data_IF_540995197332
#
_entry.id   IF_540995197332
#
_cell.length_a   1.000
_cell.length_b   1.000
_cell.length_c   1.000
_cell.angle_alpha   90.00
_cell.angle_beta   90.00
_cell.angle_gamma   90.00
#
_symmetry.space_group_name_H-M   'P 1'
#
loop_
_entity.id
_entity.type
_entity.pdbx_description
1 polymer ?
#
# COMPACT_ATOMS: atom_id res chain seq x y z
N UNK A 1 2.43 3.48 -34.30
CA UNK A 1 1.06 3.64 -33.21
C UNK A 1 1.34 3.69 -31.90
N UNK A 2 2.49 4.69 -31.84
CA UNK A 2 3.49 4.67 -30.60
C UNK A 2 3.84 6.00 -29.78
N UNK A 3 2.96 6.81 -30.29
CA UNK A 3 2.63 7.91 -29.07
C UNK A 3 1.83 8.14 -28.38
N UNK A 4 0.52 7.80 -28.47
CA UNK A 4 -0.36 8.58 -27.65
C UNK A 4 -1.03 7.43 -26.61
N UNK A 5 -0.53 5.81 -26.86
CA UNK A 5 -0.65 5.24 -25.55
C UNK A 5 0.16 4.68 -24.23
N UNK A 6 1.62 6.07 -24.47
CA UNK A 6 2.52 6.05 -23.71
C UNK A 6 2.00 6.90 -22.73
N UNK A 7 0.68 8.03 -22.71
CA UNK A 7 -0.43 8.98 -21.92
C UNK A 7 -0.81 8.32 -20.64
N UNK A 8 -1.59 7.14 -21.14
CA UNK A 8 -3.01 6.57 -20.45
C UNK A 8 -1.76 5.25 -19.64
N UNK A 9 -0.79 4.82 -19.77
CA UNK A 9 -0.17 4.39 -18.35
C UNK A 9 1.14 4.52 -17.60
N UNK A 10 0.68 6.15 -17.66
CA UNK A 10 1.53 6.87 -17.13
C UNK A 10 1.50 6.50 -15.38
N UNK A 11 2.81 5.98 -14.91
CA UNK A 11 2.96 5.50 -13.61
C UNK A 11 3.40 7.36 -12.55
N UNK A 12 2.51 7.01 -11.88
CA UNK A 12 2.74 8.44 -10.72
C UNK A 12 4.46 8.74 -10.38
N UNK A 13 4.68 9.69 -10.52
CA UNK A 13 6.40 10.41 -10.34
C UNK A 13 6.77 9.53 -9.28
N UNK A 14 5.66 8.53 -7.96
CA UNK A 14 6.30 8.04 -7.08
C UNK A 14 6.25 7.06 -7.16
N UNK A 15 6.00 6.15 -8.62
CA UNK A 15 6.19 4.78 -8.83
C UNK A 15 7.36 4.09 -8.52
N UNK A 16 7.87 3.77 -8.83
CA UNK A 16 9.57 3.28 -8.28
C UNK A 16 9.66 1.75 -8.56
N UNK A 17 10.43 1.26 -9.62
CA UNK A 17 11.02 -0.40 -9.93
C UNK A 17 9.79 -1.00 -9.76
N UNK A 18 9.38 -1.91 -8.52
CA UNK A 18 8.68 -2.93 -8.28
C UNK A 18 7.15 -2.63 -8.79
N UNK A 19 6.90 -1.23 -8.45
CA UNK A 19 5.14 -0.44 -8.52
C UNK A 19 5.17 -0.33 -10.47
N UNK A 20 6.23 0.21 -10.79
CA UNK A 20 5.93 0.25 -12.19
C UNK A 20 6.20 -1.04 -13.18
N UNK A 21 7.11 -1.81 -12.06
CA UNK A 21 6.84 -3.20 -13.11
C UNK A 21 5.63 -3.87 -13.27
N UNK A 22 5.24 -4.10 -11.70
CA UNK A 22 3.45 -4.70 -11.58
C UNK A 22 2.41 -3.38 -12.56
N UNK A 23 2.27 -2.34 -11.80
CA UNK A 23 1.47 -1.58 -13.09
C UNK A 23 1.83 -1.47 -14.75
N UNK A 24 2.88 -2.00 -15.18
CA UNK A 24 3.16 -1.77 -16.59
C UNK A 24 2.74 -3.04 -17.08
N UNK A 25 3.06 -4.10 -16.71
CA UNK A 25 2.85 -5.73 -16.81
C UNK A 25 1.59 -6.24 -16.59
N UNK A 26 1.33 -6.19 -15.11
CA UNK A 26 0.53 -6.91 -14.81
C UNK A 26 -1.18 -6.51 -14.88
N UNK A 27 -1.07 -4.96 -13.99
CA UNK A 27 -2.55 -4.41 -14.23
C UNK A 27 -2.50 -3.85 -15.81
N UNK A 28 -1.59 -3.75 -16.61
CA UNK A 28 -1.87 -3.63 -17.73
C UNK A 28 -2.27 -4.34 -19.04
N UNK A 29 -2.31 -5.86 -18.70
CA UNK A 29 -2.95 -7.03 -19.03
C UNK A 29 -3.99 -7.27 -18.68
N UNK A 30 -4.40 -6.76 -16.97
CA UNK A 30 -6.11 -6.77 -16.50
C UNK A 30 -6.56 -5.77 -17.35
N UNK A 31 -6.73 -4.52 -17.21
CA UNK A 31 -7.40 -3.31 -17.05
C UNK A 31 -7.76 -3.54 -18.20
N UNK A 32 -7.43 -3.47 -19.32
CA UNK A 32 -8.66 -3.51 -20.59
C UNK A 32 -9.45 -4.92 -20.85
N UNK A 33 -9.46 -5.80 -20.10
CA UNK A 33 -10.40 -6.90 -20.16
C UNK A 33 -11.09 -6.66 -19.11
N UNK A 34 -11.15 -5.81 -18.36
CA UNK A 34 -12.11 -5.12 -17.23
C UNK A 34 -13.17 -3.90 -17.54
N UNK A 35 -12.56 -3.19 -18.70
CA UNK A 35 -12.98 -2.31 -19.61
C UNK A 35 -14.65 -2.79 -20.19
N UNK A 36 -13.94 -3.64 -21.08
CA UNK A 36 -15.39 -4.24 -21.49
C UNK A 36 -16.88 -4.85 -20.49
N UNK A 37 -16.27 -4.52 -19.46
CA UNK A 37 -17.92 -5.05 -18.83
C UNK A 37 -18.86 -3.47 -18.49
N UNK A 38 -19.75 -3.92 -18.95
CA UNK A 38 -20.20 -1.89 -18.60
C UNK A 38 -20.58 -1.26 -17.33
N UNK A 39 -21.27 -2.76 -16.78
CA UNK A 39 -22.06 -2.34 -15.22
C UNK A 39 -20.66 -1.76 -14.21
N UNK A 40 -19.50 -2.19 -14.30
CA UNK A 40 -18.22 -2.05 -13.57
C UNK A 40 -17.80 -0.46 -13.74
N UNK A 41 -17.55 0.00 -12.29
CA UNK A 41 -17.05 1.18 -11.93
C UNK A 41 -16.19 1.27 -11.03
N UNK A 42 -15.08 2.45 -10.97
CA UNK A 42 -13.57 2.38 -10.47
C UNK A 42 -13.71 2.39 -9.11
N UNK A 43 -14.95 2.45 -8.70
CA UNK A 43 -14.72 2.38 -7.04
C UNK A 43 -15.38 1.14 -6.63
N UNK A 44 -15.54 0.68 -7.62
CA UNK A 44 -16.28 -1.27 -7.51
C UNK A 44 -15.03 -1.65 -6.89
N UNK A 45 -14.00 -1.58 -7.80
CA UNK A 45 -12.18 -1.86 -7.86
C UNK A 45 -11.53 -1.55 -6.96
N UNK A 46 -11.77 -0.69 -6.50
CA UNK A 46 -11.22 0.42 -4.60
C UNK A 46 -11.85 -0.36 -3.29
N UNK A 47 -13.08 -0.29 -3.17
CA UNK A 47 -13.62 -1.24 -2.47
C UNK A 47 -12.92 -2.79 -2.52
N UNK A 48 -12.74 -3.94 -3.69
CA UNK A 48 -12.19 -4.88 -3.90
C UNK A 48 -10.72 -4.99 -3.63
N UNK A 49 -9.99 -3.71 -3.30
CA UNK A 49 -8.98 -3.80 -3.06
C UNK A 49 -8.79 -3.39 -1.76
N UNK A 50 -9.37 -2.37 -1.18
CA UNK A 50 -9.18 -2.65 0.64
C UNK A 50 -10.01 -3.40 0.97
N UNK A 51 -11.02 -4.39 0.62
CA UNK A 51 -11.04 -5.31 1.61
C UNK A 51 -10.05 -6.52 0.86
N UNK A 52 -9.39 -6.71 0.18
CA UNK A 52 -8.35 -7.39 0.03
C UNK A 52 -7.15 -7.39 0.77
N UNK A 53 -6.84 -6.08 1.43
CA UNK A 53 -6.00 -5.47 2.16
C UNK A 53 -6.78 -5.75 3.35
N UNK A 54 -7.84 -5.62 3.53
CA UNK A 54 -8.26 -5.99 5.22
C UNK A 54 -8.44 -7.12 5.69
N UNK A 55 -8.70 -7.96 3.88
CA UNK A 55 -8.44 -9.79 4.18
C UNK A 55 -7.57 -10.34 4.67
N UNK A 56 -5.92 -9.72 4.35
CA UNK A 56 -4.86 -9.69 4.61
C UNK A 56 -4.25 -9.32 5.97
N UNK A 57 -4.70 -8.64 6.54
CA UNK A 57 -5.04 -8.09 8.25
C UNK A 57 -5.53 -9.22 8.56
N UNK A 58 -6.63 -9.77 8.27
CA UNK A 58 -7.41 -10.72 9.13
C UNK A 58 -6.94 -12.33 9.14
N UNK A 59 -5.96 -12.38 7.94
CA UNK A 59 -5.37 -14.03 7.55
C UNK A 59 -4.21 -13.58 8.68
N UNK A 60 -3.19 -12.59 8.76
CA UNK A 60 -2.48 -12.73 9.43
C UNK A 60 -2.71 -12.79 10.70
N UNK A 61 -3.66 -11.94 11.23
CA UNK A 61 -3.95 -12.32 12.94
C UNK A 61 -4.47 -14.00 13.13
N UNK A 62 -5.47 -14.44 12.26
CA UNK A 62 -5.64 -15.99 12.14
C UNK A 62 -4.13 -16.48 11.87
N UNK A 63 -2.90 -16.36 11.91
CA UNK A 63 -1.92 -17.13 11.64
C UNK A 63 -1.79 -17.67 10.37
N UNK A 64 -2.19 -17.41 9.29
CA UNK A 64 -1.84 -17.96 7.94
C UNK A 64 -0.93 -16.25 7.33
N UNK A 65 0.11 -16.72 7.34
CA UNK A 65 1.18 -15.47 7.14
C UNK A 65 1.37 -15.62 5.38
N UNK A 66 1.67 -16.34 5.36
CA UNK A 66 1.74 -16.28 3.35
C UNK A 66 0.39 -16.40 2.87
N UNK A 67 -1.07 -16.90 3.20
CA UNK A 67 -2.28 -16.45 2.73
C UNK A 67 -1.99 -15.06 2.92
N UNK A 68 -1.83 -14.10 3.80
CA UNK A 68 -2.16 -13.08 3.81
C UNK A 68 -0.91 -12.09 3.29
N UNK A 69 0.16 -12.70 2.79
CA UNK A 69 1.21 -12.28 1.57
C UNK A 69 0.46 -12.05 0.67
N UNK A 70 0.11 -13.13 0.19
CA UNK A 70 -1.05 -13.68 -1.18
C UNK A 70 -1.71 -12.59 -1.45
N UNK A 71 -3.05 -12.35 -0.41
CA UNK A 71 -4.45 -11.51 -0.60
C UNK A 71 -3.65 -9.89 -0.59
N UNK A 72 -2.70 -9.95 0.26
CA UNK A 72 -1.83 -8.20 0.31
C UNK A 72 -1.39 -7.94 -1.21
N UNK A 73 -0.64 -8.92 -1.92
CA UNK A 73 -0.10 -8.73 -3.22
C UNK A 73 -1.53 -9.06 -4.25
N UNK A 74 -2.57 -9.55 -3.87
CA UNK A 74 -4.16 -9.39 -4.96
C UNK A 74 -4.13 -7.93 -4.94
N UNK A 75 -4.35 -7.46 -3.80
CA UNK A 75 -5.09 -5.97 -3.26
C UNK A 75 -3.68 -4.91 -4.01
N UNK A 76 -3.17 -5.11 -3.78
CA UNK A 76 -1.55 -4.11 -4.30
C UNK A 76 -1.96 -4.02 -5.96
N UNK A 77 -2.13 -5.63 -6.62
CA UNK A 77 -2.93 -4.76 -7.81
C UNK A 77 -3.96 -4.12 -8.10
N UNK A 78 -5.33 -4.71 -7.79
CA UNK A 78 -6.27 -4.42 -7.74
C UNK A 78 -5.91 -2.31 -7.78
N UNK A 79 -4.99 -2.37 -6.35
CA UNK A 79 -4.94 -0.70 -6.54
C UNK A 79 -4.78 -0.37 -7.49
N UNK A 80 -3.36 -0.74 -8.50
CA UNK A 80 -3.05 -0.32 -9.64
C UNK A 80 -3.88 -0.61 -10.38
N UNK A 81 -5.27 -1.43 -10.42
CA UNK A 81 -6.21 -1.52 -11.78
C UNK A 81 -7.18 -0.51 -12.18
N UNK A 82 -7.54 -0.04 -10.63
CA UNK A 82 -9.10 0.64 -10.50
C UNK A 82 -8.10 2.36 -10.92
N UNK A 83 -6.89 2.97 -10.53
CA UNK A 83 -6.82 3.88 -11.32
C UNK A 83 -6.06 3.74 -12.69
N UNK A 84 -5.88 2.98 -13.28
CA UNK A 84 -5.89 2.67 -14.77
C UNK A 84 -6.93 2.49 -15.44
N UNK A 85 -7.77 1.70 -15.11
CA UNK A 85 -9.74 1.71 -15.15
C UNK A 85 -10.13 3.48 -15.14
N UNK A 86 -9.85 3.97 -14.08
CA UNK A 86 -10.61 4.79 -13.77
C UNK A 86 -10.13 5.90 -15.09
N UNK A 87 -8.83 5.97 -15.86
CA UNK A 87 -8.30 6.87 -16.33
C UNK A 87 -8.87 6.38 -18.05
N UNK A 88 -8.44 4.92 -18.29
CA UNK A 88 -9.38 4.79 -19.65
C UNK A 88 -10.41 4.83 -19.75
N UNK A 89 -11.35 4.82 -19.07
CA UNK A 89 -12.55 4.87 -19.12
C UNK A 89 -13.58 6.35 -18.74
N UNK A 90 -12.00 7.19 -18.53
CA UNK A 90 -12.52 8.92 -18.38
C UNK A 90 -13.51 8.54 -17.57
N UNK A 91 -13.79 7.87 -16.50
CA UNK A 91 -14.15 7.90 -14.82
C UNK A 91 -13.64 8.45 -13.28
N UNK A 92 -12.55 9.56 -13.68
CA UNK A 92 -12.03 10.18 -12.74
C UNK A 92 -12.68 10.61 -11.98
N UNK A 93 -13.03 10.86 -10.81
CA UNK A 93 -13.65 11.61 -9.73
C UNK A 93 -13.11 11.96 -8.48
N UNK A 94 -13.61 13.50 -8.11
CA UNK A 94 -13.08 14.00 -6.75
C UNK A 94 -13.19 13.08 -5.73
N UNK A 95 -14.38 12.38 -5.61
CA UNK A 95 -14.89 11.42 -4.81
C UNK A 95 -14.86 10.40 -5.28
N UNK A 96 -13.99 9.70 -6.08
CA UNK A 96 -13.32 8.15 -6.02
C UNK A 96 -12.15 8.50 -5.75
N UNK A 97 -11.19 9.62 -6.09
CA UNK A 97 -10.14 9.96 -5.27
C UNK A 97 -9.60 9.74 -3.85
N UNK A 98 -10.95 10.85 -3.40
CA UNK A 98 -11.34 10.61 -1.45
C UNK A 98 -11.65 9.43 -1.26
N UNK A 99 -12.82 8.51 -1.91
CA UNK A 99 -12.60 7.04 -1.26
C UNK A 99 -11.36 6.17 -0.95
N UNK A 100 -10.78 6.28 -2.07
CA UNK A 100 -9.39 5.65 -2.54
C UNK A 100 -8.37 5.53 -1.74
N UNK A 101 -8.18 7.32 -0.72
CA UNK A 101 -7.51 7.47 0.15
C UNK A 101 -7.58 7.18 1.20
N UNK A 102 -9.54 7.29 1.81
CA UNK A 102 -9.85 7.13 3.35
C UNK A 102 -9.72 5.07 2.82
N UNK A 103 -10.16 4.59 2.32
CA UNK A 103 -9.88 3.04 2.42
C UNK A 103 -8.66 2.40 2.55
N UNK A 104 -7.46 3.12 2.05
CA UNK A 104 -5.90 2.87 1.56
C UNK A 104 -5.63 2.86 2.92
N UNK A 105 -6.09 3.75 3.95
CA UNK A 105 -5.56 3.64 5.71
C UNK A 105 -6.61 2.52 6.23
N UNK A 106 -7.85 1.74 6.08
CA UNK A 106 -8.20 0.72 6.43
C UNK A 106 -7.53 -0.14 5.91
N UNK A 107 -6.80 -0.37 4.70
CA UNK A 107 -5.94 -1.44 4.40
C UNK A 107 -4.69 -1.77 4.97
N UNK A 108 -3.79 -0.59 4.93
CA UNK A 108 -2.65 -0.16 5.69
C UNK A 108 -3.13 -0.49 7.23
N UNK A 109 -4.30 0.17 7.67
CA UNK A 109 -4.30 -0.15 9.20
C UNK A 109 -4.30 -1.64 9.69
N UNK A 110 -4.97 -2.51 8.91
CA UNK A 110 -5.46 -3.78 8.72
C UNK A 110 -4.72 -4.77 8.66
N UNK A 111 -3.28 -4.33 7.84
CA UNK A 111 -2.66 -5.02 7.33
C UNK A 111 -1.41 -4.83 8.67
N UNK A 112 -1.10 -3.81 9.30
CA UNK A 112 -0.21 -3.58 10.25
C UNK A 112 -1.11 -4.29 11.84
N UNK A 113 -1.89 -4.10 11.86
CA UNK A 113 -2.90 -5.03 12.97
C UNK A 113 -2.57 -6.41 13.34
N UNK A 114 -3.09 -6.88 11.80
CA UNK A 114 -3.27 -8.33 12.05
C UNK A 114 -1.82 -8.99 11.88
N UNK A 115 -0.93 -7.96 11.59
CA UNK A 115 0.69 -8.40 11.17
C UNK A 115 1.30 -8.19 12.93
N UNK A 116 0.81 -7.35 13.50
CA UNK A 116 1.46 -7.43 15.09
C UNK A 116 0.90 -8.77 16.38
N UNK A 117 -0.62 -8.87 16.16
CA UNK A 117 -1.52 -10.34 16.29
C UNK A 117 -0.53 -11.39 16.05
N UNK A 118 -0.24 -11.47 14.72
CA UNK A 118 0.37 -12.83 13.88
C UNK A 118 2.05 -12.57 15.03
N UNK A 119 3.22 -11.66 15.07
CA UNK A 119 4.08 -12.51 15.50
C UNK A 119 3.58 -12.41 17.16
N UNK A 120 2.88 -11.79 18.22
CA UNK A 120 2.38 -11.54 19.34
C UNK A 120 2.46 -13.59 19.63
N UNK A 121 1.32 -13.88 18.78
CA UNK A 121 0.95 -15.40 18.75
C UNK A 121 1.68 -16.25 18.16
N UNK A 122 3.17 -16.01 17.72
CA UNK A 122 4.34 -16.73 17.73
C UNK A 122 5.34 -16.94 18.49
N UNK A 123 4.39 -16.59 19.84
CA UNK A 123 5.56 -16.50 20.91
C UNK A 123 7.01 -16.42 20.93
N UNK A 124 7.99 -15.26 19.99
CA UNK A 124 8.89 -15.19 19.88
C UNK A 124 9.95 -14.32 21.39
N UNK A 125 11.20 -14.68 21.23
CA UNK A 125 11.79 -13.91 22.52
C UNK A 125 11.53 -12.62 22.02
N UNK A 126 11.09 -11.93 21.32
CA UNK A 126 11.01 -10.72 21.77
C UNK A 126 9.62 -9.96 22.48
N UNK A 127 9.70 -9.29 23.84
CA UNK A 127 9.02 -8.77 24.55
C UNK A 127 7.72 -8.21 24.11
N UNK A 128 6.43 -8.61 24.40
CA UNK A 128 4.82 -8.72 23.27
C UNK A 128 4.72 -6.71 23.55
N UNK A 129 5.35 -5.89 24.37
CA UNK A 129 5.45 -4.82 24.75
C UNK A 129 6.05 -4.17 23.16
N UNK A 130 7.02 -4.84 23.16
CA UNK A 130 8.01 -4.19 22.19
C UNK A 130 7.21 -4.24 20.78
N UNK A 131 6.95 -5.67 20.38
CA UNK A 131 5.89 -5.53 19.10
C UNK A 131 4.73 -4.28 19.06
N UNK A 132 3.97 -4.77 19.64
CA UNK A 132 2.90 -3.36 20.33
C UNK A 132 3.55 -2.08 19.50
N UNK A 133 4.58 -2.11 20.23
CA UNK A 133 5.05 -0.32 20.53
C UNK A 133 5.59 -0.52 18.91
N UNK A 134 5.80 -1.14 18.23
CA UNK A 134 7.13 -0.91 16.95
C UNK A 134 5.51 -1.34 15.83
N UNK A 135 4.19 -1.85 16.38
CA UNK A 135 3.11 -1.69 15.72
C UNK A 135 2.56 -0.10 15.62
N UNK A 136 2.15 0.12 16.80
CA UNK A 136 1.87 1.51 16.90
C UNK A 136 2.70 2.52 16.26
N UNK A 137 3.88 2.17 16.27
CA UNK A 137 5.11 3.34 15.40
C UNK A 137 5.23 3.04 13.92
N UNK A 138 4.84 1.81 13.86
CA UNK A 138 4.33 1.29 12.09
C UNK A 138 2.80 2.17 11.57
N UNK A 139 1.85 2.08 12.64
CA UNK A 139 1.21 2.71 11.76
C UNK A 139 0.75 4.26 12.17
N UNK A 140 1.49 4.98 12.70
CA UNK A 140 1.89 6.57 12.95
C UNK A 140 2.08 6.73 11.83
N UNK A 141 3.56 6.49 11.88
CA UNK A 141 4.19 6.57 10.43
C UNK A 141 3.81 6.24 9.11
N UNK A 142 3.29 5.38 9.35
CA UNK A 142 2.25 5.00 7.65
C UNK A 142 0.98 6.05 7.55
N UNK A 143 0.19 6.19 8.56
CA UNK A 143 -0.34 7.40 8.57
C UNK A 143 0.14 8.52 8.18
N UNK A 144 0.90 9.01 9.08
CA UNK A 144 1.88 10.15 8.77
C UNK A 144 2.21 10.62 7.54
N UNK A 145 2.64 9.82 6.84
CA UNK A 145 3.01 9.98 5.42
C UNK A 145 2.39 10.54 4.69
N UNK A 146 1.03 10.13 4.61
CA UNK A 146 -0.27 10.06 3.99
C UNK A 146 -0.49 11.69 3.93
N UNK A 147 -0.83 11.37 5.41
CA UNK A 147 -1.34 12.82 6.13
C UNK A 147 -0.27 13.88 6.00
N UNK A 148 0.88 13.95 6.06
CA UNK A 148 1.74 14.92 5.74
C UNK A 148 1.57 15.71 3.95
N UNK A 149 1.59 14.37 3.30
CA UNK A 149 1.22 14.61 1.83
C UNK A 149 0.27 15.35 1.29
N UNK A 150 -1.02 15.21 1.85
CA UNK A 150 -2.17 16.17 1.60
C UNK A 150 -2.65 16.72 2.37
N UNK A 151 -1.39 17.71 3.11
CA UNK A 151 -1.45 18.75 4.40
C UNK A 151 -0.49 19.66 3.48
N UNK A 152 0.70 19.02 2.60
CA UNK A 152 1.67 19.70 2.01
C UNK A 152 1.27 20.55 1.13
N UNK A 153 0.42 19.59 0.13
CA UNK A 153 -0.63 19.83 -1.10
C UNK A 153 -1.86 21.05 -0.56
N UNK A 154 -2.42 21.20 0.62
CA UNK A 154 -3.06 22.04 0.61
C UNK A 154 -2.70 23.64 1.19
N UNK A 155 -1.30 23.34 1.50
CA UNK A 155 -0.72 23.86 2.26
C UNK A 155 0.48 24.91 0.96
N UNK A 156 0.26 23.75 -0.19
CA UNK A 156 1.37 24.66 -1.07
C UNK A 156 3.04 24.24 -0.84
N UNK A 157 3.23 23.23 0.36
CA UNK A 157 4.67 23.41 0.67
C UNK A 157 5.32 22.19 -0.10
N UNK A 158 6.15 22.63 -0.69
CA UNK A 158 7.31 21.57 -1.72
C UNK A 158 7.68 20.36 -0.29
N UNK A 159 7.46 19.30 -0.29
CA UNK A 159 7.68 18.18 -0.04
C UNK A 159 9.21 17.74 -0.25
N UNK A 160 9.93 18.06 -1.66
CA UNK A 160 10.68 17.90 -2.45
C UNK A 160 10.42 16.75 -3.29
N UNK A 161 11.79 15.69 -3.54
CA UNK A 161 11.55 14.47 -4.86
C UNK A 161 11.00 13.17 -3.70
N UNK A 162 10.27 12.39 -4.91
CA UNK A 162 9.38 11.35 -3.71
C UNK A 162 10.94 10.46 -3.41
N UNK A 163 10.08 9.84 -2.25
CA UNK A 163 10.92 9.24 -1.41
C UNK A 163 10.68 7.80 -1.64
N UNK A 164 11.25 6.81 -1.55
CA UNK A 164 11.09 5.36 -1.67
C UNK A 164 9.92 5.25 -0.64
N UNK A 165 9.62 5.67 -0.13
CA UNK A 165 8.32 5.52 1.04
C UNK A 165 6.82 5.36 0.60
N UNK A 166 6.88 5.36 -1.16
CA UNK A 166 5.50 5.21 -1.77
C UNK A 166 5.08 3.92 -0.88
N UNK A 167 3.42 4.12 -1.14
CA UNK A 167 2.62 2.86 -0.23
C UNK A 167 2.85 1.43 -1.25
N UNK A 168 3.46 1.45 -2.17
CA UNK A 168 3.56 0.21 -3.31
C UNK A 168 4.84 -0.36 -2.45
N UNK A 169 5.80 0.27 -2.12
CA UNK A 169 7.06 -0.66 -1.49
C UNK A 169 7.19 -0.92 -0.33
N UNK A 170 6.10 0.06 0.61
CA UNK A 170 5.68 -0.75 1.84
C UNK A 170 4.89 -2.00 1.66
N UNK A 171 3.67 -2.34 0.94
CA UNK A 171 3.59 -3.32 0.51
C UNK A 171 3.71 -4.15 0.20
N UNK A 172 4.65 -4.15 -0.97
CA UNK A 172 5.62 -4.96 -1.28
C UNK A 172 6.54 -5.65 -0.83
N UNK A 173 7.31 -5.10 0.45
CA UNK A 173 7.99 -5.74 1.65
C UNK A 173 6.98 -6.61 2.80
N UNK A 174 5.84 -6.00 2.69
CA UNK A 174 4.67 -6.96 3.31
C UNK A 174 4.30 -7.97 2.92
N UNK A 175 3.99 -8.18 1.85
CA UNK A 175 3.66 -9.12 0.60
C UNK A 175 4.81 -10.38 0.62
N UNK A 176 6.29 -9.78 0.30
CA UNK A 176 7.24 -10.69 0.41
C UNK A 176 7.65 -11.85 1.94
N UNK A 177 7.31 -10.74 3.23
CA UNK A 177 7.92 -10.94 4.10
C UNK A 177 6.40 -11.87 4.65
N UNK A 178 5.28 -11.64 4.11
CA UNK A 178 4.23 -12.60 4.24
C UNK A 178 4.24 -13.60 3.50
N UNK A 179 4.50 -13.63 2.42
CA UNK A 179 4.54 -15.01 1.58
C UNK A 179 5.86 -16.17 2.04
N UNK A 180 7.19 -15.08 2.29
CA UNK A 180 8.50 -15.93 3.21
C UNK A 180 7.98 -16.42 4.59
N UNK A 181 6.71 -16.23 5.10
CA UNK A 181 6.58 -16.84 6.47
C UNK A 181 6.07 -18.06 6.52
N UNK A 182 5.58 -18.70 5.37
CA UNK A 182 5.90 -20.09 4.82
C UNK A 182 7.13 -20.97 5.44
N UNK A 183 8.34 -20.47 5.06
CA UNK A 183 9.88 -20.85 5.26
C UNK A 183 9.96 -20.20 6.82
N UNK A 184 9.98 -19.05 7.12
CA UNK A 184 10.41 -18.16 8.18
C UNK A 184 9.10 -17.60 8.74
N UNK A 185 8.55 -18.35 9.67
CA UNK A 185 7.25 -17.60 10.11
C UNK A 185 7.40 -16.41 11.16
N UNK A 186 8.91 -16.04 11.29
CA UNK A 186 9.44 -14.67 12.18
C UNK A 186 9.82 -13.83 11.35
N UNK A 187 9.27 -14.24 9.87
CA UNK A 187 9.83 -13.27 8.65
C UNK A 187 9.19 -12.10 8.86
N UNK A 188 7.41 -11.46 8.93
CA UNK A 188 6.75 -10.42 8.91
C UNK A 188 7.39 -9.89 10.26
N UNK A 189 8.24 -9.92 11.24
CA UNK A 189 9.19 -8.76 11.97
C UNK A 189 9.58 -8.12 11.32
N UNK A 190 10.36 -8.81 10.30
CA UNK A 190 11.56 -8.15 9.86
C UNK A 190 10.53 -6.59 8.66
N UNK A 191 9.06 -7.03 8.49
CA UNK A 191 8.54 -6.36 7.64
C UNK A 191 8.14 -4.90 8.61
N UNK A 192 7.62 -5.61 9.41
CA UNK A 192 7.45 -4.54 10.93
C UNK A 192 8.25 -3.81 11.09
N UNK A 193 9.76 -3.90 11.56
CA UNK A 193 10.79 -3.20 11.85
C UNK A 193 11.28 -2.34 10.61
N UNK A 194 11.01 -2.80 9.58
CA UNK A 194 11.32 -1.97 7.99
C UNK A 194 9.74 -0.77 8.22
N UNK A 195 8.75 -1.39 7.97
CA UNK A 195 7.73 -0.16 8.17
C UNK A 195 7.85 1.06 10.00
N UNK A 196 8.62 0.80 10.90
CA UNK A 196 8.76 1.88 11.72
C UNK A 196 9.72 2.34 11.76
N UNK A 197 11.13 2.06 10.96
CA UNK A 197 11.73 2.21 10.88
C UNK A 197 11.69 3.50 9.62
N UNK A 198 11.36 3.11 8.33
CA UNK A 198 11.65 3.41 6.94
C UNK A 198 10.67 5.07 6.91
N UNK A 199 9.35 4.23 7.64
CA UNK A 199 7.70 5.52 7.83
C UNK A 199 8.16 6.77 8.38
N UNK A 200 8.52 6.22 10.09
CA UNK A 200 8.98 7.62 10.58
C UNK A 200 10.61 8.07 10.80
N UNK A 201 11.12 8.27 9.56
CA UNK A 201 12.58 8.89 9.28
C UNK A 201 11.93 9.28 7.75
N UNK A 202 11.29 8.85 7.16
CA UNK A 202 10.49 9.75 5.88
C UNK A 202 9.60 10.76 6.80
N UNK A 203 8.83 10.56 7.56
CA UNK A 203 8.06 11.75 8.34
C UNK A 203 9.27 13.12 8.76
N UNK A 204 10.31 12.27 9.36
CA UNK A 204 11.29 13.29 10.10
C UNK A 204 11.82 14.15 8.64
N UNK A 205 12.34 13.58 7.78
CA UNK A 205 12.76 14.49 6.75
C UNK A 205 11.97 15.24 5.92
N UNK A 206 10.85 14.80 5.94
CA UNK A 206 9.95 15.83 5.55
C UNK A 206 9.19 17.07 6.36
N UNK A 207 9.82 16.70 7.43
CA UNK A 207 9.27 18.06 8.76
C UNK A 207 10.65 18.49 8.82
N UNK A 208 11.85 18.11 8.24
CA UNK A 208 13.46 18.88 8.03
C UNK A 208 12.98 19.86 6.70
N UNK A 209 12.45 19.44 5.55
CA UNK A 209 11.96 20.01 4.67
C UNK A 209 11.46 20.77 4.38
N UNK A 210 10.14 20.71 5.16
CA UNK A 210 9.17 21.99 5.36
C UNK A 210 9.60 22.90 6.24
N UNK A 211 10.77 23.45 6.88
CA UNK A 211 11.20 24.38 8.03
C UNK A 211 12.11 24.99 6.85
N UNK A 212 12.69 24.41 5.63
CA UNK A 212 13.36 25.52 4.64
C UNK A 212 12.77 26.18 3.53
#
# INVERSE_FOLDING_TARGET
MDGAESGLWRTKPTDRFVLKWIKCRICAGITPRLTSIPWLRPWMITVLSAGLGVLAGVLFALGYGCLAGAAAAAGQIMDGVDGQFARLTGRQTRAGAFLDSVLDRYADGSLVIGMVIYLVRLHLSVPVWAVLLFGALALIGSSLISYTSARAEVLGIDLGPPTLASKGTRTSVVVLCGLGSLFLPSLPMAALAYLVLHTNVVVAVRLVRSLR
#
